data_IF_988348741747
#
_entry.id   IF_988348741747
#
_cell.length_a   1.000
_cell.length_b   1.000
_cell.length_c   1.000
_cell.angle_alpha   90.00
_cell.angle_beta   90.00
_cell.angle_gamma   90.00
#
_symmetry.space_group_name_H-M   'P 1'
#
loop_
_entity.id
_entity.type
_entity.pdbx_description
1 polymer ?
#
# COMPACT_ATOMS: atom_id res chain seq x y z
N UNK A 1 62.42 1.45 38.90
CA UNK A 1 61.42 1.13 39.36
C UNK A 1 60.90 2.82 39.44
N UNK A 2 59.86 2.90 38.19
CA UNK A 2 59.36 4.14 37.78
C UNK A 2 57.78 4.57 38.71
N UNK A 3 57.97 4.74 39.32
CA UNK A 3 56.34 5.54 40.10
C UNK A 3 55.66 6.30 38.56
N UNK A 4 53.97 5.61 39.10
CA UNK A 4 52.82 6.16 38.20
C UNK A 4 52.33 7.19 38.85
N UNK A 5 52.67 8.30 39.36
CA UNK A 5 51.85 9.41 40.15
C UNK A 5 50.61 9.64 39.62
N UNK A 6 49.67 9.16 40.36
CA UNK A 6 47.77 9.17 40.03
C UNK A 6 47.40 10.77 40.00
N UNK A 7 47.65 11.46 39.11
CA UNK A 7 47.20 12.52 39.17
C UNK A 7 45.48 12.80 39.55
N UNK A 8 45.34 12.61 40.67
CA UNK A 8 43.75 13.07 40.98
C UNK A 8 43.63 14.47 40.62
N UNK A 9 42.78 14.47 39.98
CA UNK A 9 41.84 15.89 39.38
C UNK A 9 40.97 15.59 40.58
N UNK A 10 40.99 16.95 41.78
CA UNK A 10 40.07 17.43 42.00
C UNK A 10 38.55 17.57 41.43
N UNK A 11 37.51 16.82 42.00
CA UNK A 11 36.41 16.84 41.66
C UNK A 11 35.93 18.13 42.22
N UNK A 12 35.88 19.40 41.35
CA UNK A 12 34.50 20.19 42.18
C UNK A 12 33.12 19.86 42.76
N UNK A 13 33.00 19.87 43.99
CA UNK A 13 31.85 19.85 44.07
C UNK A 13 30.08 20.28 43.85
N UNK A 14 29.30 19.43 42.67
CA UNK A 14 28.50 20.12 42.55
C UNK A 14 28.00 20.16 40.76
N UNK A 15 28.70 19.60 40.03
CA UNK A 15 28.88 19.82 38.53
C UNK A 15 27.89 17.91 38.58
N UNK A 16 26.63 17.79 38.29
CA UNK A 16 25.82 16.37 37.93
C UNK A 16 26.63 16.02 36.80
N UNK A 17 27.49 15.43 36.68
CA UNK A 17 27.95 14.30 35.86
C UNK A 17 26.80 13.73 34.58
N UNK A 18 25.80 13.71 35.14
CA UNK A 18 24.75 13.40 34.01
C UNK A 18 24.05 14.51 33.51
N UNK A 19 24.67 16.17 34.06
CA UNK A 19 23.48 17.23 33.24
C UNK A 19 24.12 17.50 32.49
N UNK A 20 23.44 17.11 30.78
CA UNK A 20 24.01 17.28 30.06
C UNK A 20 24.58 16.05 28.80
N UNK A 21 24.19 14.62 29.65
CA UNK A 21 24.65 13.70 28.75
C UNK A 21 23.51 13.15 27.55
N UNK A 22 23.30 13.09 26.20
CA UNK A 22 22.60 12.41 25.32
C UNK A 22 22.76 10.58 25.79
N UNK A 23 23.22 10.44 26.31
CA UNK A 23 23.44 9.04 27.21
C UNK A 23 23.69 9.00 28.71
N UNK A 24 23.19 8.48 29.62
CA UNK A 24 23.68 7.87 31.21
C UNK A 24 24.94 6.72 30.63
N UNK A 25 26.30 7.24 31.79
CA UNK A 25 27.08 6.39 31.31
C UNK A 25 28.10 6.85 30.90
N UNK A 26 27.49 7.86 29.07
CA UNK A 26 28.65 8.09 28.44
C UNK A 26 29.97 9.49 28.79
N UNK A 27 31.11 9.49 28.46
CA UNK A 27 31.77 10.76 28.17
C UNK A 27 31.41 11.90 27.51
N UNK A 28 31.83 12.84 28.21
CA UNK A 28 31.70 14.12 27.53
C UNK A 28 31.56 14.12 26.05
N UNK A 29 33.33 13.75 25.68
CA UNK A 29 33.39 14.18 24.62
C UNK A 29 33.01 13.21 23.38
N UNK A 30 32.62 11.80 24.04
CA UNK A 30 31.82 11.03 22.99
C UNK A 30 30.22 11.78 22.71
N UNK A 31 29.66 11.89 23.48
CA UNK A 31 28.68 12.66 23.50
C UNK A 31 29.03 13.45 22.63
N UNK A 32 29.60 14.36 22.53
CA UNK A 32 29.92 15.46 21.78
C UNK A 32 30.08 14.85 20.18
N UNK A 33 31.01 14.01 19.91
CA UNK A 33 30.81 13.23 18.74
C UNK A 33 29.39 12.08 18.20
N UNK A 34 28.62 12.18 19.12
CA UNK A 34 27.34 11.41 18.72
C UNK A 34 26.47 12.48 18.29
N UNK A 35 26.68 14.13 19.10
CA UNK A 35 25.90 14.52 18.20
C UNK A 35 26.10 15.34 17.21
N UNK A 36 27.23 15.40 17.09
CA UNK A 36 28.23 15.82 15.60
C UNK A 36 27.53 14.71 14.60
N UNK A 37 27.56 13.57 14.82
CA UNK A 37 26.94 12.64 13.97
C UNK A 37 25.47 12.83 13.81
N UNK A 38 24.67 12.65 14.89
CA UNK A 38 23.05 13.23 14.16
C UNK A 38 22.91 14.23 13.53
N UNK A 39 23.49 15.41 14.04
CA UNK A 39 23.68 16.55 13.53
C UNK A 39 23.56 16.30 12.16
N UNK A 40 24.96 15.51 11.70
CA UNK A 40 24.98 15.49 9.72
C UNK A 40 24.52 14.59 9.51
N UNK A 41 23.10 13.27 10.13
CA UNK A 41 22.50 12.31 9.25
C UNK A 41 21.12 13.04 9.48
N UNK A 42 21.00 14.23 9.97
CA UNK A 42 19.85 14.78 9.79
C UNK A 42 19.80 16.06 9.06
N UNK A 43 20.44 16.29 8.98
CA UNK A 43 21.54 17.59 8.02
C UNK A 43 21.05 16.99 6.49
N UNK A 44 21.69 15.76 6.01
CA UNK A 44 21.47 15.01 5.30
C UNK A 44 19.99 14.84 4.77
N UNK A 45 19.24 14.35 5.78
CA UNK A 45 18.20 14.07 5.54
C UNK A 45 17.29 15.09 5.21
N UNK A 46 17.32 16.59 5.77
CA UNK A 46 16.93 17.82 5.71
C UNK A 46 16.75 17.76 3.77
N UNK A 47 17.58 17.77 3.62
CA UNK A 47 18.56 18.18 2.08
C UNK A 47 17.10 16.72 1.31
N UNK A 48 17.83 15.60 1.69
CA UNK A 48 17.07 14.67 0.68
C UNK A 48 15.19 14.93 0.86
N UNK A 49 14.95 15.19 1.82
CA UNK A 49 13.30 15.37 2.29
C UNK A 49 13.05 16.57 1.20
N UNK A 50 13.92 18.21 1.43
CA UNK A 50 13.32 19.25 0.55
C UNK A 50 13.69 18.81 -0.93
N UNK A 51 14.81 18.12 -1.45
CA UNK A 51 14.86 17.82 -2.60
C UNK A 51 13.77 16.56 -3.27
N UNK A 52 13.03 15.84 -2.42
CA UNK A 52 12.24 15.08 -2.68
C UNK A 52 10.22 16.31 -3.01
N UNK A 53 10.83 16.88 -1.81
CA UNK A 53 9.14 18.01 -1.87
C UNK A 53 9.86 18.41 -3.50
N UNK A 54 10.52 19.65 -3.92
CA UNK A 54 10.78 20.24 -5.03
C UNK A 54 11.02 19.17 -6.08
N UNK A 55 10.78 18.33 -6.64
CA UNK A 55 10.89 17.82 -7.32
C UNK A 55 9.62 17.17 -7.66
N UNK A 56 8.75 16.05 -6.12
CA UNK A 56 7.54 16.06 -6.15
C UNK A 56 6.63 17.57 -6.80
N UNK A 57 6.69 18.29 -6.56
CA UNK A 57 5.80 19.57 -6.51
C UNK A 57 5.87 19.97 -7.96
N UNK A 58 7.43 19.88 -8.54
CA UNK A 58 7.67 20.03 -10.08
C UNK A 58 7.18 19.45 -10.60
N UNK A 59 6.74 17.90 -10.89
CA UNK A 59 5.97 16.89 -11.20
C UNK A 59 5.00 16.94 -11.54
N UNK A 60 4.10 17.55 -10.24
CA UNK A 60 2.88 17.70 -9.87
C UNK A 60 2.25 19.34 -10.43
N UNK A 61 2.93 20.47 -10.69
CA UNK A 61 2.40 21.32 -11.10
C UNK A 61 3.09 21.40 -12.77
N UNK A 62 4.34 20.60 -13.38
CA UNK A 62 4.03 20.52 -14.49
C UNK A 62 3.91 19.42 -15.19
N UNK A 63 2.41 19.39 -16.03
CA UNK A 63 1.90 18.35 -17.00
C UNK A 63 2.33 17.60 -18.09
N UNK A 64 3.18 17.92 -18.43
CA UNK A 64 4.20 17.15 -19.70
C UNK A 64 4.69 16.26 -18.95
N UNK A 65 5.50 16.91 -17.63
CA UNK A 65 6.24 15.43 -17.29
C UNK A 65 5.51 14.51 -16.74
N UNK A 66 3.62 14.63 -15.99
CA UNK A 66 3.57 13.60 -15.87
C UNK A 66 2.67 12.70 -16.93
N UNK A 67 1.92 13.27 -18.07
CA UNK A 67 1.91 12.93 -19.00
C UNK A 67 2.90 12.09 -19.86
N UNK A 68 4.24 12.23 -20.06
CA UNK A 68 5.50 11.32 -20.17
C UNK A 68 5.83 10.33 -20.01
N UNK A 69 5.60 10.12 -18.05
CA UNK A 69 5.58 9.34 -17.88
C UNK A 69 4.47 8.22 -17.79
N UNK A 70 3.26 8.94 -17.52
CA UNK A 70 1.63 7.91 -17.43
C UNK A 70 1.87 7.32 -18.94
N UNK A 71 2.36 7.78 -19.96
CA UNK A 71 2.17 6.96 -21.15
C UNK A 71 2.91 6.11 -21.46
N UNK A 72 3.91 5.50 -20.69
CA UNK A 72 4.79 4.41 -20.88
C UNK A 72 4.97 4.44 -19.29
N UNK A 73 4.18 3.10 -19.28
CA UNK A 73 4.21 1.86 -18.15
C UNK A 73 5.19 1.36 -17.45
N UNK A 74 6.28 1.15 -18.91
CA UNK A 74 7.94 0.60 -18.38
C UNK A 74 8.93 1.69 -18.26
N UNK A 75 8.18 3.08 -18.23
CA UNK A 75 9.01 3.98 -17.26
C UNK A 75 8.38 4.27 -16.23
N UNK A 76 7.51 4.33 -15.60
CA UNK A 76 7.04 4.02 -14.60
C UNK A 76 7.38 2.82 -13.93
N UNK A 77 7.57 1.25 -14.21
CA UNK A 77 8.21 0.40 -13.53
C UNK A 77 9.36 0.78 -13.37
N UNK A 78 10.53 1.00 -14.41
CA UNK A 78 11.73 1.40 -14.29
C UNK A 78 12.12 2.55 -12.90
N UNK A 79 11.33 3.59 -12.92
CA UNK A 79 11.31 4.61 -12.20
C UNK A 79 10.92 3.74 -10.45
N UNK A 80 9.99 2.99 -10.32
CA UNK A 80 9.56 2.22 -8.90
C UNK A 80 11.04 1.55 -8.60
N UNK A 81 11.34 0.39 -9.29
CA UNK A 81 12.48 -0.60 -9.26
C UNK A 81 14.10 -0.04 -9.23
N UNK A 82 14.36 1.41 -9.88
CA UNK A 82 14.96 2.05 -9.87
C UNK A 82 16.02 2.08 -8.83
N UNK A 83 15.35 3.13 -7.89
CA UNK A 83 16.08 2.73 -6.27
C UNK A 83 16.26 1.61 -5.60
N UNK A 84 15.83 0.21 -5.83
CA UNK A 84 16.02 -0.33 -4.96
C UNK A 84 17.52 -1.08 -5.63
N UNK A 85 17.53 -1.30 -7.04
CA UNK A 85 18.90 -1.28 -7.99
C UNK A 85 19.71 -0.41 -7.46
N UNK A 86 19.39 0.70 -6.89
CA UNK A 86 20.81 1.65 -6.49
C UNK A 86 21.09 1.33 -5.09
N UNK A 87 20.16 1.17 -4.16
CA UNK A 87 21.18 0.68 -2.62
C UNK A 87 22.40 -0.23 -3.12
N UNK A 88 22.11 -1.32 -3.56
CA UNK A 88 23.09 -1.70 -3.68
C UNK A 88 24.92 -0.90 -3.94
N UNK A 89 25.18 -0.34 -5.28
CA UNK A 89 25.98 0.89 -4.76
C UNK A 89 26.42 1.45 -4.14
N UNK A 90 24.89 2.02 -3.05
CA UNK A 90 24.83 2.81 -2.46
C UNK A 90 25.77 2.33 -0.76
N UNK A 91 25.24 0.92 -0.64
CA UNK A 91 25.42 0.34 0.19
C UNK A 91 27.10 -0.12 0.15
N UNK A 92 27.63 -0.35 -0.78
CA UNK A 92 29.19 -1.03 -0.83
C UNK A 92 30.10 0.72 -1.40
N UNK A 93 29.79 1.65 -1.14
CA UNK A 93 30.72 2.98 -1.98
C UNK A 93 29.87 3.96 -0.58
N UNK A 94 28.88 3.83 0.61
CA UNK A 94 28.58 4.59 1.80
C UNK A 94 29.77 5.27 2.37
N UNK A 95 31.04 4.60 2.68
CA UNK A 95 32.18 5.37 3.40
C UNK A 95 33.64 5.97 2.50
N UNK A 96 33.32 5.56 1.25
CA UNK A 96 33.87 6.08 0.31
C UNK A 96 33.64 7.94 -0.28
N UNK A 97 34.29 8.64 -0.04
CA UNK A 97 34.42 10.46 -0.49
C UNK A 97 35.01 10.44 -1.79
N UNK A 98 34.63 10.75 -2.40
CA UNK A 98 32.71 11.87 -3.23
C UNK A 98 31.36 10.59 -3.30
N UNK A 99 31.65 9.47 -3.59
CA UNK A 99 31.35 8.58 -4.17
C UNK A 99 29.52 8.08 -3.31
N UNK A 100 29.75 8.47 -2.70
CA UNK A 100 29.03 8.29 -1.44
C UNK A 100 27.38 9.17 -1.18
N UNK A 101 28.01 10.44 -1.32
CA UNK A 101 27.12 11.62 -1.72
C UNK A 101 26.91 11.57 -3.15
N UNK A 102 27.13 10.98 -4.66
CA UNK A 102 27.35 11.08 -5.79
C UNK A 102 26.14 9.75 -5.68
N UNK A 103 25.86 8.57 -5.39
CA UNK A 103 25.29 7.55 -5.24
C UNK A 103 23.81 7.97 -4.60
N UNK A 104 24.10 8.64 -3.18
CA UNK A 104 23.06 9.32 -2.67
C UNK A 104 22.01 10.26 -3.11
N UNK A 105 22.41 11.03 -3.96
CA UNK A 105 22.13 12.35 -4.99
C UNK A 105 21.26 11.45 -5.79
N UNK A 106 22.08 10.63 -7.06
CA UNK A 106 21.11 10.26 -7.12
C UNK A 106 20.08 8.77 -7.16
N UNK A 107 20.33 8.46 -6.01
CA UNK A 107 19.16 7.43 -5.45
C UNK A 107 18.22 8.30 -4.84
N UNK A 108 18.12 9.36 -4.25
CA UNK A 108 17.28 10.54 -3.72
C UNK A 108 16.35 10.75 -4.90
N UNK A 109 17.31 12.01 -6.00
CA UNK A 109 16.48 11.89 -7.29
C UNK A 109 15.80 11.12 -8.07
N UNK A 110 15.96 10.05 -8.05
CA UNK A 110 15.45 8.65 -8.70
C UNK A 110 14.27 8.36 -7.92
N UNK A 111 14.22 8.10 -6.39
CA UNK A 111 13.10 8.01 -5.46
C UNK A 111 11.75 9.17 -5.44
N UNK A 112 12.19 10.53 -5.73
CA UNK A 112 11.25 11.51 -5.57
C UNK A 112 11.15 11.72 -6.99
N UNK A 113 11.37 11.11 -7.81
CA UNK A 113 10.31 11.03 -9.16
C UNK A 113 9.33 10.11 -8.98
N UNK A 114 9.47 8.58 -8.30
CA UNK A 114 8.90 7.75 -8.30
C UNK A 114 7.45 8.62 -7.18
N UNK A 115 8.03 9.00 -5.99
CA UNK A 115 6.54 10.23 -5.27
C UNK A 115 5.87 11.02 -5.76
N UNK A 116 7.28 11.91 -6.56
CA UNK A 116 6.72 12.81 -7.88
C UNK A 116 4.92 12.39 -8.27
N UNK A 117 5.40 10.80 -9.48
CA UNK A 117 4.47 10.22 -9.59
C UNK A 117 3.03 9.80 -8.96
N UNK A 118 3.34 9.54 -8.20
CA UNK A 118 2.29 9.27 -7.03
C UNK A 118 1.92 10.18 -6.68
N UNK A 119 2.09 11.24 -6.02
CA UNK A 119 1.29 12.78 -6.20
C UNK A 119 0.64 13.40 -7.42
N UNK A 120 1.00 13.43 -8.39
CA UNK A 120 0.96 13.91 -9.44
C UNK A 120 -0.12 12.62 -10.06
N UNK A 121 -0.71 11.76 -9.42
CA UNK A 121 -1.82 10.99 -9.34
C UNK A 121 -2.76 10.86 -8.06
N UNK A 122 -2.38 12.06 -7.39
CA UNK A 122 -3.14 12.38 -6.05
C UNK A 122 -4.07 13.41 -6.06
N UNK A 123 -5.25 13.86 -5.46
CA UNK A 123 -5.96 14.81 -5.42
C UNK A 123 -4.47 15.81 -4.45
N UNK A 124 -4.25 17.14 -4.96
CA UNK A 124 -3.27 17.90 -4.10
C UNK A 124 -3.44 18.42 -2.71
N UNK A 125 -4.86 18.35 -2.52
CA UNK A 125 -5.40 18.53 -0.88
C UNK A 125 -4.92 17.16 -0.73
N UNK A 126 -5.12 16.33 -0.80
CA UNK A 126 -4.78 14.91 0.10
C UNK A 126 -3.40 14.78 -0.08
N UNK A 127 -2.50 15.20 -0.92
CA UNK A 127 -1.11 15.39 -1.01
C UNK A 127 -0.52 16.33 -0.04
N UNK A 128 -1.30 17.42 0.59
CA UNK A 128 -0.73 18.57 1.47
C UNK A 128 -1.34 17.87 2.90
N UNK A 129 -2.52 17.65 2.81
CA UNK A 129 -2.83 17.11 4.31
C UNK A 129 -1.92 16.08 4.75
N UNK A 130 -1.65 14.79 3.67
CA UNK A 130 -0.58 13.56 4.44
C UNK A 130 0.87 14.06 4.48
N UNK A 131 1.34 15.28 3.81
CA UNK A 131 2.79 16.27 4.18
C UNK A 131 2.36 16.79 5.27
N UNK A 132 1.83 17.59 5.69
CA UNK A 132 1.41 18.15 7.10
C UNK A 132 1.64 17.19 8.36
N UNK A 133 0.50 16.11 8.24
CA UNK A 133 0.46 14.91 9.08
C UNK A 133 1.75 14.24 9.05
N UNK A 134 2.40 13.81 7.93
CA UNK A 134 3.59 12.86 7.99
C UNK A 134 4.64 14.00 9.06
N UNK A 135 4.48 15.22 8.79
CA UNK A 135 5.36 16.11 9.46
C UNK A 135 5.17 16.00 11.02
N UNK A 136 4.33 16.01 11.27
CA UNK A 136 3.59 16.37 12.67
C UNK A 136 4.39 15.24 13.02
N UNK A 137 3.89 13.74 12.73
CA UNK A 137 3.97 12.56 13.65
C UNK A 137 5.74 12.34 13.71
N UNK A 138 6.70 12.43 12.41
CA UNK A 138 7.99 12.88 12.43
C UNK A 138 8.18 12.79 13.49
N UNK A 139 8.28 14.87 13.54
CA UNK A 139 8.72 15.40 14.62
C UNK A 139 8.37 14.85 15.76
N UNK A 140 6.97 14.26 16.29
CA UNK A 140 6.59 14.06 17.28
C UNK A 140 7.38 12.53 17.97
N UNK A 141 7.55 11.65 16.91
CA UNK A 141 8.23 10.21 17.23
C UNK A 141 9.95 10.52 17.35
N UNK A 142 10.17 11.65 16.40
CA UNK A 142 11.67 11.73 16.55
C UNK A 142 11.79 12.12 17.94
N UNK A 143 11.29 12.91 18.41
CA UNK A 143 11.25 14.17 19.99
C UNK A 143 11.20 13.10 21.17
N UNK A 144 9.98 12.33 21.00
CA UNK A 144 9.71 11.09 21.79
C UNK A 144 11.23 10.05 22.05
N UNK A 145 11.46 9.83 20.85
CA UNK A 145 12.77 9.00 20.70
C UNK A 145 13.89 9.51 21.28
N UNK A 146 14.24 10.70 21.40
CA UNK A 146 15.36 11.29 21.72
C UNK A 146 15.36 11.15 22.86
N UNK A 147 13.92 11.61 23.80
CA UNK A 147 13.83 11.77 25.26
C UNK A 147 13.61 10.79 26.14
N UNK A 148 13.02 9.17 25.34
CA UNK A 148 13.27 8.19 25.49
C UNK A 148 14.82 7.90 25.77
N UNK A 149 15.47 8.08 24.83
CA UNK A 149 16.89 7.40 24.81
C UNK A 149 17.63 7.79 26.02
N UNK A 150 17.60 9.12 25.66
CA UNK A 150 18.32 9.79 26.81
C UNK A 150 17.88 9.10 28.65
N UNK A 151 16.53 8.92 28.52
CA UNK A 151 15.92 8.13 30.05
C UNK A 151 16.08 6.60 29.87
N UNK A 152 17.45 6.14 28.92
CA UNK A 152 17.85 4.51 28.78
C UNK A 152 17.05 3.94 28.47
N UNK A 153 15.96 4.00 27.97
CA UNK A 153 14.54 2.98 27.29
C UNK A 153 15.47 2.82 25.91
N UNK A 154 15.00 1.07 25.63
CA UNK A 154 15.54 0.57 24.66
C UNK A 154 14.48 -0.20 23.48
N UNK A 155 14.64 0.31 22.28
CA UNK A 155 13.66 0.17 21.34
C UNK A 155 14.05 -1.30 20.45
N UNK A 156 15.28 -1.77 21.37
CA UNK A 156 15.82 -2.67 19.69
C UNK A 156 15.07 -4.62 19.57
N UNK A 157 13.76 -4.51 21.00
CA UNK A 157 12.86 -5.18 20.92
C UNK A 157 12.21 -5.08 19.25
N UNK A 158 11.77 -4.36 18.57
CA UNK A 158 10.83 -4.39 17.75
C UNK A 158 11.61 -4.12 16.31
N UNK A 159 12.90 -4.44 16.48
CA UNK A 159 13.35 -4.86 15.30
C UNK A 159 12.75 -6.63 14.31
N UNK A 160 12.57 -7.28 15.03
CA UNK A 160 12.07 -8.82 14.67
C UNK A 160 10.91 -8.03 14.16
N UNK A 161 9.83 -7.74 15.01
CA UNK A 161 8.40 -6.89 14.39
C UNK A 161 8.33 -6.62 13.52
N UNK A 162 9.41 -5.46 13.36
CA UNK A 162 9.11 -4.45 12.59
C UNK A 162 9.67 -5.11 10.91
N UNK A 163 10.93 -6.23 11.21
CA UNK A 163 10.87 -6.86 9.64
C UNK A 163 9.91 -7.57 9.23
N UNK A 164 9.32 -8.41 10.06
CA UNK A 164 8.26 -9.24 10.06
C UNK A 164 7.15 -8.36 9.14
N UNK A 165 6.87 -7.50 9.73
CA UNK A 165 5.48 -6.39 9.54
C UNK A 165 6.16 -6.00 7.84
N UNK A 166 7.46 -5.54 7.48
CA UNK A 166 8.00 -4.95 6.43
C UNK A 166 7.66 -6.29 5.06
N UNK A 167 7.91 -7.41 5.94
CA UNK A 167 7.98 -8.41 4.42
C UNK A 167 6.47 -8.71 4.15
N UNK A 168 5.42 -8.64 5.41
CA UNK A 168 3.80 -8.87 4.99
C UNK A 168 3.90 -7.58 4.29
N UNK A 169 4.36 -6.45 4.23
CA UNK A 169 3.97 -4.79 3.40
C UNK A 169 4.70 -5.40 1.79
N UNK A 170 5.44 -5.90 1.74
CA UNK A 170 6.04 -6.21 0.43
C UNK A 170 5.21 -7.14 -0.34
N UNK A 171 4.41 -8.30 0.52
CA UNK A 171 3.75 -9.31 -0.11
C UNK A 171 2.69 -9.00 -0.38
N UNK A 172 1.90 -7.70 0.55
CA UNK A 172 0.70 -7.67 0.12
C UNK A 172 1.19 -6.34 -1.09
N UNK A 173 1.97 -5.75 -1.28
CA UNK A 173 2.09 -4.66 -2.30
C UNK A 173 2.34 -5.87 -3.78
N UNK A 174 3.22 -6.65 -3.60
CA UNK A 174 2.92 -7.54 -4.82
C UNK A 174 1.92 -8.31 -5.30
N UNK A 175 1.08 -8.26 -4.49
CA UNK A 175 -0.72 -9.29 -4.38
C UNK A 175 -1.33 -8.23 -5.42
N UNK A 176 -1.09 -7.14 -4.82
CA UNK A 176 -2.21 -6.01 -5.43
C UNK A 176 -1.47 -5.81 -6.79
N UNK A 177 -0.38 -6.20 -7.09
CA UNK A 177 -0.03 -6.03 -8.84
C UNK A 177 -0.70 -6.65 -9.56
N UNK A 178 -1.41 -7.75 -9.17
CA UNK A 178 -2.31 -8.60 -9.85
C UNK A 178 -3.53 -8.34 -9.27
N UNK A 179 -4.21 -8.47 -8.28
CA UNK A 179 -4.85 -8.17 -7.74
C UNK A 179 -5.51 -6.58 -7.04
N UNK A 180 -5.92 -5.69 -7.90
CA UNK A 180 -5.97 -4.32 -7.07
C UNK A 180 -7.26 -4.55 -6.82
N UNK A 181 -6.96 -3.72 -5.23
CA UNK A 181 -8.03 -3.59 -4.40
C UNK A 181 -8.76 -2.22 -3.96
N UNK A 182 -10.29 -2.03 -3.47
CA UNK A 182 -10.67 -1.29 -3.45
C UNK A 182 -10.40 -0.10 -2.25
N UNK A 183 -11.22 0.94 -2.51
CA UNK A 183 -10.23 2.17 -2.06
C UNK A 183 -10.34 1.92 -0.42
N UNK A 184 -11.32 1.01 0.10
CA UNK A 184 -11.86 0.78 1.24
C UNK A 184 -9.99 0.02 2.00
N UNK A 185 -9.86 -0.67 0.76
CA UNK A 185 -8.58 -1.83 1.63
C UNK A 185 -7.54 -0.72 1.16
N UNK A 186 -7.23 0.06 0.20
CA UNK A 186 -6.04 0.84 0.33
C UNK A 186 -6.33 1.89 1.50
N UNK A 187 -7.28 2.08 1.77
CA UNK A 187 -7.27 2.77 3.49
C UNK A 187 -6.76 2.25 4.55
N UNK A 188 -7.32 0.76 4.32
CA UNK A 188 -6.73 0.18 5.60
C UNK A 188 -5.23 -0.09 5.73
N UNK A 189 -5.24 -0.55 4.72
CA UNK A 189 -3.44 -0.82 4.44
C UNK A 189 -2.64 0.40 4.57
N UNK A 190 -3.25 1.79 3.79
CA UNK A 190 -2.47 2.56 4.11
C UNK A 190 -2.08 2.64 5.74
N UNK A 191 -3.12 2.68 6.14
CA UNK A 191 -3.44 3.28 7.98
C UNK A 191 -2.23 2.18 8.53
N UNK A 192 -2.48 1.01 8.41
CA UNK A 192 -1.27 -0.23 9.07
C UNK A 192 0.04 0.25 8.51
N UNK A 193 0.44 0.44 7.37
CA UNK A 193 1.50 1.02 6.94
C UNK A 193 2.40 2.29 7.43
N UNK A 194 1.24 3.35 7.90
CA UNK A 194 1.51 4.07 8.63
C UNK A 194 1.96 4.39 9.62
N UNK A 195 1.49 2.95 10.88
CA UNK A 195 1.74 2.73 12.01
C UNK A 195 3.05 1.80 11.77
N UNK A 196 3.33 0.96 10.60
CA UNK A 196 4.36 0.23 10.81
C UNK A 196 5.40 1.36 11.29
N UNK A 197 5.66 2.16 9.78
CA UNK A 197 6.43 3.31 9.78
C UNK A 197 6.87 4.07 10.57
N UNK A 198 5.76 4.54 11.44
CA UNK A 198 5.99 5.01 12.38
C UNK A 198 6.99 4.69 13.42
N UNK A 199 6.55 3.12 13.55
CA UNK A 199 7.32 2.51 14.61
C UNK A 199 9.07 2.20 13.84
N UNK A 200 9.26 2.14 12.58
CA UNK A 200 10.39 2.36 12.25
C UNK A 200 10.87 3.72 12.84
N UNK A 201 10.56 4.65 12.14
CA UNK A 201 11.13 5.73 12.90
C UNK A 201 11.57 5.99 14.52
N UNK A 202 10.62 5.74 14.97
CA UNK A 202 11.32 5.21 16.32
C UNK A 202 12.29 4.44 17.00
N UNK A 203 12.36 3.31 16.00
CA UNK A 203 13.23 1.97 16.23
C UNK A 203 14.92 2.72 15.30
N UNK A 204 14.46 3.29 14.23
CA UNK A 204 15.75 3.74 13.48
C UNK A 204 16.26 5.02 13.93
N UNK A 205 15.46 5.84 14.41
CA UNK A 205 15.60 6.69 15.57
C UNK A 205 16.82 6.14 16.74
N UNK A 206 16.41 5.29 17.68
CA UNK A 206 17.06 4.47 18.69
C UNK A 206 17.87 3.93 17.87
N UNK A 207 18.28 3.07 16.90
CA UNK A 207 19.63 2.41 16.30
C UNK A 207 20.48 3.97 15.95
N UNK A 208 19.72 4.81 15.37
CA UNK A 208 20.55 6.17 15.01
C UNK A 208 21.95 6.61 16.29
N UNK A 209 20.78 6.80 17.42
CA UNK A 209 21.20 7.71 18.73
C UNK A 209 22.32 6.39 19.45
N UNK A 210 22.13 5.38 19.56
CA UNK A 210 22.88 3.91 20.33
C UNK A 210 24.19 3.38 19.54
N UNK A 211 23.33 2.96 17.63
CA UNK A 211 24.32 1.77 17.53
C UNK A 211 25.02 2.06 16.21
N UNK A 212 24.52 2.70 15.72
CA UNK A 212 25.71 3.27 14.64
C UNK A 212 26.91 3.95 14.80
N UNK A 213 27.74 3.38 13.93
CA UNK A 213 29.25 4.27 14.18
C UNK A 213 29.19 5.49 13.44
N UNK A 214 30.44 6.71 13.57
CA UNK A 214 30.06 7.79 13.26
C UNK A 214 30.24 7.87 11.58
N UNK A 215 30.72 6.87 11.19
CA UNK A 215 31.21 6.82 9.51
C UNK A 215 29.93 6.35 9.03
N UNK A 216 28.77 5.94 9.41
CA UNK A 216 27.37 5.12 8.92
C UNK A 216 26.07 5.74 8.23
N UNK A 217 26.90 7.50 8.51
CA UNK A 217 25.89 8.36 8.46
C UNK A 217 24.81 8.75 6.92
N UNK A 218 25.94 8.31 6.28
CA UNK A 218 25.13 7.77 4.83
C UNK A 218 23.75 7.19 4.84
N UNK A 219 24.40 5.62 5.27
CA UNK A 219 22.90 4.44 5.41
C UNK A 219 22.22 5.00 6.76
N UNK A 220 22.53 5.17 7.60
CA UNK A 220 21.45 6.26 8.79
C UNK A 220 20.87 7.13 8.24
N UNK A 221 20.63 7.69 7.05
CA UNK A 221 20.12 8.71 6.36
C UNK A 221 19.36 8.07 5.70
N UNK A 222 19.63 7.01 4.89
CA UNK A 222 18.88 6.44 4.21
C UNK A 222 17.63 5.45 4.65
N UNK A 223 18.05 4.96 5.72
CA UNK A 223 17.05 4.24 6.68
C UNK A 223 16.01 5.18 6.91
N UNK A 224 15.93 6.50 7.80
CA UNK A 224 15.18 7.58 7.85
C UNK A 224 14.58 8.47 7.03
N UNK A 225 15.35 8.13 6.06
CA UNK A 225 14.72 8.72 4.54
C UNK A 225 13.47 8.02 3.94
N UNK A 226 13.83 6.79 3.97
CA UNK A 226 12.67 5.63 3.69
C UNK A 226 11.80 5.71 4.55
N UNK A 227 11.99 5.50 6.09
CA UNK A 227 10.93 5.76 6.67
C UNK A 227 9.79 6.57 6.47
N UNK A 228 10.66 7.96 6.29
CA UNK A 228 9.71 9.13 6.14
C UNK A 228 9.04 8.56 4.90
N UNK A 229 9.60 8.70 3.73
CA UNK A 229 8.74 8.31 2.56
C UNK A 229 7.65 7.26 2.76
N UNK A 230 8.26 6.38 3.01
CA UNK A 230 7.07 5.09 3.25
C UNK A 230 5.61 5.63 4.20
N UNK A 231 6.06 6.32 5.64
CA UNK A 231 5.01 7.04 6.18
C UNK A 231 3.88 7.64 5.36
N UNK A 232 5.43 8.76 4.77
CA UNK A 232 4.20 9.97 3.58
C UNK A 232 3.09 8.86 2.76
N UNK A 233 3.78 8.40 1.80
CA UNK A 233 3.11 7.69 1.00
C UNK A 233 1.95 6.80 1.86
N UNK A 234 1.94 5.88 2.84
CA UNK A 234 1.14 5.03 3.69
C UNK A 234 -0.09 6.37 4.39
N UNK A 235 0.23 7.23 4.25
CA UNK A 235 -0.73 8.33 5.03
C UNK A 235 -1.50 8.85 3.90
N UNK A 236 -0.56 9.01 2.92
CA UNK A 236 -1.91 9.13 1.58
C UNK A 236 -2.47 8.79 1.12
N UNK A 237 -1.93 7.20 1.23
CA UNK A 237 -2.64 6.50 0.65
C UNK A 237 -4.40 5.95 1.45
N UNK A 238 -3.85 6.17 2.93
CA UNK A 238 -5.07 6.45 3.86
C UNK A 238 -6.14 7.15 3.19
N UNK A 239 -5.60 8.44 3.06
CA UNK A 239 -6.43 9.75 3.26
C UNK A 239 -7.26 9.59 1.71
N UNK A 240 -6.76 8.94 0.83
CA UNK A 240 -6.93 8.33 -0.67
C UNK A 240 -8.37 7.79 -0.50
N UNK A 241 -7.98 6.53 0.09
CA UNK A 241 -9.11 5.88 0.00
C UNK A 241 -10.15 6.15 0.70
N UNK A 242 -10.00 6.76 1.92
CA UNK A 242 -11.43 7.17 2.91
C UNK A 242 -12.05 8.68 2.06
N UNK A 243 -11.40 9.55 1.24
CA UNK A 243 -11.83 10.27 0.81
C UNK A 243 -12.89 9.82 -0.97
N UNK A 244 -12.33 8.82 -1.32
CA UNK A 244 -13.27 8.50 -2.55
C UNK A 244 -14.36 7.13 -2.39
N UNK A 245 -14.26 6.68 -0.68
CA UNK A 245 -15.71 5.86 -0.40
C UNK A 245 -16.49 7.44 0.03
N UNK A 246 -16.21 8.28 0.75
CA UNK A 246 -17.06 9.07 0.83
C UNK A 246 -17.87 9.90 -0.69
N UNK A 247 -17.04 10.62 -1.38
CA UNK A 247 -17.42 10.39 -2.32
C UNK A 247 -18.53 9.85 -2.81
N UNK A 248 -17.69 8.73 -3.36
CA UNK A 248 -19.04 7.41 -3.93
C UNK A 248 -20.48 7.69 -3.43
N UNK A 249 -20.82 7.37 -1.61
CA UNK A 249 -21.59 7.31 -1.02
C UNK A 249 -22.36 8.70 -1.32
N UNK A 250 -22.00 9.79 -1.11
CA UNK A 250 -22.28 11.06 -1.48
C UNK A 250 -23.12 11.05 -2.59
N UNK A 251 -22.88 10.64 -3.87
CA UNK A 251 -22.84 10.78 -5.22
C UNK A 251 -24.27 9.28 -5.08
N UNK A 252 -24.21 8.35 -4.95
CA UNK A 252 -25.30 7.40 -4.52
C UNK A 252 -26.41 7.74 -3.89
N UNK A 253 -25.97 8.87 -2.95
CA UNK A 253 -27.00 9.44 -2.10
C UNK A 253 -28.14 10.12 -2.80
N UNK A 254 -27.56 10.85 -3.89
CA UNK A 254 -28.01 12.06 -4.34
C UNK A 254 -28.46 11.57 -5.87
N UNK A 255 -27.60 10.29 -6.12
CA UNK A 255 -28.84 10.26 -7.25
C UNK A 255 -30.06 9.04 -6.88
N UNK A 256 -30.05 8.58 -6.10
CA UNK A 256 -31.43 7.61 -5.34
C UNK A 256 -32.43 8.13 -4.82
N UNK A 257 -31.87 9.59 -4.40
CA UNK A 257 -33.18 10.25 -3.42
C UNK A 257 -34.24 10.85 -4.47
N UNK A 258 -33.66 11.06 -5.52
CA UNK A 258 -34.91 11.78 -6.61
C UNK A 258 -35.37 10.58 -7.06
N UNK A 259 -34.78 9.33 -7.26
CA UNK A 259 -35.85 8.09 -7.72
C UNK A 259 -36.34 7.42 -6.98
N UNK A 260 -36.01 7.38 -5.82
CA UNK A 260 -37.16 7.04 -4.97
C UNK A 260 -38.00 7.65 -4.17
N UNK A 261 -38.18 8.89 -4.67
CA UNK A 261 -39.10 10.22 -4.26
C UNK A 261 -39.97 10.01 -5.67
N UNK A 262 -39.79 10.06 -6.67
CA UNK A 262 -40.10 9.62 -8.03
C UNK A 262 -41.47 7.98 -7.73
N UNK A 263 -40.81 7.26 -6.95
CA UNK A 263 -41.17 6.13 -7.02
C UNK A 263 -42.29 5.75 -6.09
N UNK A 264 -42.05 6.71 -5.04
CA UNK A 264 -43.44 7.13 -4.03
C UNK A 264 -44.69 7.86 -4.34
N UNK A 265 -44.45 8.54 -5.75
CA UNK A 265 -45.49 9.22 -6.08
C UNK A 265 -46.11 8.62 -7.78
N UNK A 266 -45.60 7.34 -7.43
CA UNK A 266 -46.97 6.64 -8.26
C UNK A 266 -48.12 6.29 -7.91
N UNK A 267 -49.27 7.18 -8.65
CA UNK A 267 -50.56 6.91 -8.67
C UNK A 267 -50.84 5.19 -8.32
N UNK A 268 -51.77 5.06 -7.59
CA UNK A 268 -52.07 3.87 -6.93
C UNK A 268 -52.64 3.01 -7.51
N UNK A 269 -53.70 3.61 -9.08
CA UNK A 269 -54.51 3.45 -10.07
C UNK A 269 -53.69 2.55 -11.23
N UNK A 270 -52.07 3.64 -11.43
CA UNK A 270 -50.93 2.99 -11.76
C UNK A 270 -50.37 1.50 -11.73
N UNK A 271 -49.96 2.12 -10.49
CA UNK A 271 -49.59 0.65 -9.88
C UNK A 271 -50.95 -0.75 -9.91
N UNK A 272 -52.17 -0.58 -9.92
CA UNK A 272 -52.97 -1.36 -10.09
C UNK A 272 -53.20 -2.05 -11.82
N UNK A 273 -53.08 -0.90 -12.67
CA UNK A 273 -52.80 -1.36 -14.16
C UNK A 273 -52.07 -1.97 -14.71
N UNK A 274 -50.47 -1.52 -13.81
CA UNK A 274 -49.36 -2.60 -14.02
C UNK A 274 -49.35 -4.10 -13.50
N UNK A 275 -49.99 -4.30 -12.19
CA UNK A 275 -50.28 -5.06 -11.95
C UNK A 275 -51.38 -6.24 -12.72
N UNK A 276 -52.44 -5.52 -12.86
CA UNK A 276 -53.12 -6.05 -14.21
C UNK A 276 -52.95 -6.52 -15.16
N UNK A 277 -51.73 -5.59 -16.03
CA UNK A 277 -50.89 -6.09 -17.15
C UNK A 277 -50.17 -7.35 -16.89
N UNK A 278 -49.24 -7.50 -15.78
CA UNK A 278 -49.08 -8.81 -15.21
C UNK A 278 -49.44 -10.08 -15.14
N UNK A 279 -50.40 -10.07 -14.56
CA UNK A 279 -51.36 -10.64 -14.17
C UNK A 279 -52.23 -11.55 -15.84
N UNK A 280 -52.37 -10.51 -16.61
CA UNK A 280 -52.74 -10.86 -18.06
C UNK A 280 -51.46 -11.91 -18.60
N UNK A 281 -50.36 -11.24 -18.64
CA UNK A 281 -49.21 -12.10 -19.02
C UNK A 281 -48.98 -13.19 -18.91
N UNK A 282 -49.47 -13.33 -17.12
CA UNK A 282 -48.98 -14.76 -16.78
C UNK A 282 -50.09 -15.84 -17.43
N UNK A 283 -51.51 -15.02 -17.46
CA UNK A 283 -52.47 -16.08 -17.83
C UNK A 283 -52.22 -16.44 -19.20
N UNK A 284 -52.24 -15.58 -20.61
CA UNK A 284 -51.48 -15.83 -21.91
C UNK A 284 -50.71 -16.61 -21.76
N UNK A 285 -49.92 -16.73 -20.60
CA UNK A 285 -48.00 -17.40 -20.75
C UNK A 285 -49.02 -19.23 -20.23
N UNK A 286 -50.02 -19.03 -19.53
CA UNK A 286 -50.59 -20.23 -19.09
C UNK A 286 -51.54 -20.56 -20.43
N UNK A 287 -52.03 -19.72 -20.88
CA UNK A 287 -53.22 -20.48 -21.79
C UNK A 287 -51.97 -20.74 -23.42
N UNK A 288 -50.99 -20.57 -23.48
CA UNK A 288 -50.29 -20.93 -24.72
C UNK A 288 -49.66 -22.33 -24.29
N UNK A 289 -49.30 -22.42 -22.78
CA UNK A 289 -48.56 -23.75 -22.71
C UNK A 289 -49.50 -25.01 -22.51
N UNK A 290 -50.81 -24.59 -21.89
CA UNK A 290 -52.14 -25.38 -22.50
C UNK A 290 -52.06 -25.83 -23.80
N UNK A 291 -52.25 -24.63 -25.02
CA UNK A 291 -52.40 -25.12 -25.84
C UNK A 291 -51.37 -26.09 -26.64
N UNK A 292 -49.75 -25.74 -26.20
CA UNK A 292 -48.94 -27.02 -26.68
C UNK A 292 -49.15 -28.17 -26.13
N UNK A 293 -49.60 -28.08 -25.07
CA UNK A 293 -49.94 -29.56 -24.20
C UNK A 293 -50.79 -30.23 -24.86
N UNK A 294 -51.75 -29.68 -25.21
CA UNK A 294 -53.23 -30.38 -26.21
C UNK A 294 -52.49 -31.00 -27.89
N UNK A 295 -51.52 -30.25 -28.22
CA UNK A 295 -51.14 -30.53 -29.74
C UNK A 295 -50.72 -31.70 -29.38
N UNK A 296 -49.67 -31.28 -28.24
CA UNK A 296 -48.61 -32.92 -28.69
C UNK A 296 -49.37 -34.17 -27.87
N UNK A 297 -50.17 -34.02 -27.33
CA UNK A 297 -51.23 -35.09 -27.23
C UNK A 297 -51.71 -36.21 -28.51
N UNK A 298 -52.33 -34.86 -29.28
CA UNK A 298 -53.10 -35.31 -30.65
C UNK A 298 -51.68 -36.02 -31.20
N UNK A 299 -50.32 -35.24 -31.62
CA UNK A 299 -49.42 -35.57 -32.36
C UNK A 299 -49.15 -37.26 -31.77
N UNK A 300 -49.04 -37.50 -30.53
CA UNK A 300 -48.99 -39.02 -29.54
C UNK A 300 -50.09 -40.14 -30.28
N UNK A 301 -51.13 -39.50 -30.30
CA UNK A 301 -52.47 -40.42 -30.74
C UNK A 301 -52.18 -40.51 -32.42
N UNK A 302 -51.88 -39.94 -33.24
CA UNK A 302 -51.49 -40.32 -34.35
C UNK A 302 -50.13 -41.34 -34.70
N UNK A 303 -49.39 -41.24 -34.12
CA UNK A 303 -47.97 -42.83 -34.08
C UNK A 303 -49.02 -43.91 -33.87
N UNK A 304 -49.46 -44.63 -33.27
CA UNK A 304 -50.28 -45.81 -32.90
C UNK A 304 -51.19 -45.99 -33.80
N UNK A 305 -51.89 -45.99 -35.30
CA UNK A 305 -52.61 -46.47 -36.07
C UNK A 305 -51.85 -46.89 -37.52
N UNK A 306 -50.37 -46.62 -37.40
CA UNK A 306 -49.67 -46.69 -38.96
C UNK A 306 -48.74 -47.75 -39.14
N UNK A 307 -48.94 -49.06 -38.35
CA UNK A 307 -47.84 -50.22 -38.76
C UNK A 307 -48.04 -51.28 -38.31
N UNK A 308 -49.18 -52.16 -39.11
CA UNK A 308 -49.15 -53.72 -38.75
C UNK A 308 -49.66 -54.02 -40.41
N UNK A 309 -48.96 -54.03 -41.62
CA UNK A 309 -49.77 -54.30 -42.64
C UNK A 309 -48.26 -55.02 -44.02
N UNK A 310 -47.37 -55.82 -43.77
CA UNK A 310 -46.08 -56.39 -44.58
C UNK A 310 -45.67 -57.50 -44.19
N UNK A 311 -46.20 -58.85 -44.40
CA UNK A 311 -45.39 -60.06 -44.87
C UNK A 311 -44.09 -60.15 -45.77
N UNK A 312 -43.37 -60.58 -45.54
CA UNK A 312 -42.07 -60.97 -46.74
C UNK A 312 -41.67 -62.02 -45.72
N UNK A 313 -41.24 -63.22 -46.98
CA UNK A 313 -40.74 -64.42 -46.65
C UNK A 313 -39.43 -64.73 -46.15
N UNK A 314 -38.65 -65.51 -46.11
CA UNK A 314 -37.39 -65.57 -45.34
C UNK A 314 -36.52 -65.91 -45.90
N UNK A 315 -34.20 -65.19 -46.28
CA UNK A 315 -33.90 -66.25 -47.04
C UNK A 315 -33.04 -66.67 -45.59
N UNK A 316 -32.61 -67.89 -45.82
CA UNK A 316 -31.12 -68.35 -45.07
C UNK A 316 -30.42 -67.74 -44.94
N UNK A 317 -30.06 -67.94 -43.88
CA UNK A 317 -28.10 -68.42 -43.42
C UNK A 317 -27.71 -69.13 -42.05
N UNK A 318 -26.90 -69.96 -41.87
CA UNK A 318 -26.11 -70.81 -41.03
C UNK A 318 -25.64 -70.35 -40.28
N UNK A 319 -25.16 -70.67 -38.99
CA UNK A 319 -23.75 -71.39 -38.24
C UNK A 319 -23.87 -71.15 -37.46
N UNK A 320 -23.89 -72.59 -36.18
CA UNK A 320 -22.47 -72.39 -35.11
C UNK A 320 -21.98 -71.77 -33.63
N UNK A 321 -22.35 -71.94 -32.91
CA UNK A 321 -21.45 -72.35 -31.70
C UNK A 321 -22.11 -73.05 -30.42
N UNK A 322 -21.65 -73.89 -29.88
CA UNK A 322 -20.23 -74.53 -29.28
C UNK A 322 -20.25 -75.94 -29.01
N UNK A 323 -19.71 -76.63 -28.70
CA UNK A 323 -19.29 -77.54 -27.80
C UNK A 323 -17.67 -77.92 -26.98
N UNK A 324 -17.38 -77.86 -26.14
CA UNK A 324 -15.74 -77.38 -25.75
C UNK A 324 -15.06 -78.17 -25.39
N UNK A 325 -13.51 -77.20 -25.09
CA UNK A 325 -12.73 -78.08 -24.18
C UNK A 325 -11.28 -76.66 -24.63
#
# INVERSE_FOLDING_TARGET
MYGYDRVEKGVAPGVDIEAGTLYPGLSLGENDLRWGFIRKVYGILAVQVLLTTAVSAATVLYRPVNTALASSPGLVLALALLPLFLLFPLYHYQQKHPLNFLFLGLFTVCLSLSVGVACANTQGRIVLEALILTSAVVLSLTGYTFWASRKGKDFSYLGPILFAALIVLILTTFIQMFFPLGPTSIAIFGGLGALIFSAFIVYDTDQLIKRYTYDEYIWASVVLYLDILNLFLSIMNMLRGMQSDGTTLATNRRVAAPAAEKRKKVPADMVKKIRADDHIAEIYTRYDNNKQQQQHKVEQGTSHLGDSGMKTRPKSRTRHGRTPT
#
